data_IF_564564901848
#
_entry.id   IF_564564901848
#
_cell.length_a   1.000
_cell.length_b   1.000
_cell.length_c   1.000
_cell.angle_alpha   90.00
_cell.angle_beta   90.00
_cell.angle_gamma   90.00
#
_symmetry.space_group_name_H-M   'P 1'
#
loop_
_entity.id
_entity.type
_entity.pdbx_description
1 polymer ?
#
# COMPACT_ATOMS: atom_id res chain seq x y z
N UNK A 1 9.57 -32.20 -3.51
CA UNK A 1 9.14 -31.89 -4.62
C UNK A 1 9.48 -30.50 -4.44
N UNK A 2 10.54 -29.76 -5.14
CA UNK A 2 10.93 -28.54 -5.05
C UNK A 2 9.95 -28.07 -6.59
N UNK A 3 9.16 -27.17 -6.33
CA UNK A 3 7.75 -26.52 -6.67
C UNK A 3 9.20 -25.15 -7.72
N UNK A 4 9.75 -25.55 -8.70
CA UNK A 4 10.51 -24.86 -9.47
C UNK A 4 9.62 -23.89 -10.23
N UNK A 5 9.02 -22.96 -9.37
CA UNK A 5 8.27 -21.91 -10.05
C UNK A 5 9.11 -20.83 -10.63
N UNK A 6 9.04 -21.05 -12.28
CA UNK A 6 10.25 -20.21 -13.09
C UNK A 6 10.48 -18.78 -12.44
N UNK A 7 11.66 -18.60 -13.02
CA UNK A 7 12.55 -16.87 -12.76
C UNK A 7 11.16 -16.69 -13.77
N UNK A 8 10.47 -15.67 -13.41
CA UNK A 8 9.23 -14.16 -13.68
C UNK A 8 10.47 -13.82 -15.31
N UNK A 9 10.13 -14.21 -16.60
CA UNK A 9 10.92 -14.07 -17.48
C UNK A 9 9.82 -13.03 -17.86
N UNK A 10 9.00 -12.73 -17.81
CA UNK A 10 7.77 -11.68 -17.98
C UNK A 10 8.15 -10.51 -17.02
N UNK A 11 9.18 -9.58 -17.67
CA UNK A 11 9.18 -7.73 -17.21
C UNK A 11 8.42 -7.45 -18.11
N UNK A 12 7.19 -7.00 -17.61
CA UNK A 12 5.91 -5.98 -17.89
C UNK A 12 6.35 -4.73 -18.10
N UNK A 13 7.50 -4.15 -17.53
CA UNK A 13 8.30 -3.07 -17.71
C UNK A 13 9.56 -3.04 -18.35
N UNK A 14 10.00 -2.30 -19.13
CA UNK A 14 10.82 -2.33 -20.50
C UNK A 14 12.01 -1.69 -19.33
N UNK A 15 12.99 -2.46 -19.59
CA UNK A 15 14.41 -2.08 -18.52
C UNK A 15 14.85 -0.32 -18.90
N UNK A 16 14.44 -0.16 -17.72
CA UNK A 16 15.06 1.66 -18.03
C UNK A 16 16.13 2.22 -18.27
N UNK A 17 17.00 0.85 -18.50
CA UNK A 17 18.19 1.33 -19.49
C UNK A 17 18.24 1.34 -21.01
N UNK A 18 17.86 2.23 -21.77
CA UNK A 18 18.34 1.91 -22.95
C UNK A 18 19.72 1.60 -23.24
N UNK A 19 19.43 0.71 -24.58
CA UNK A 19 20.98 -0.36 -25.02
C UNK A 19 22.38 0.78 -24.49
N UNK A 20 23.17 1.39 -24.75
CA UNK A 20 24.05 2.16 -24.44
C UNK A 20 23.95 2.96 -22.59
N UNK A 21 23.12 2.63 -22.50
CA UNK A 21 22.84 3.91 -20.75
C UNK A 21 22.52 2.48 -19.69
N UNK A 22 23.23 2.85 -18.80
CA UNK A 22 23.25 2.37 -17.62
C UNK A 22 22.45 3.09 -16.59
N UNK A 23 20.71 3.13 -16.57
CA UNK A 23 19.97 3.83 -15.23
C UNK A 23 20.07 3.05 -14.05
N UNK A 24 20.42 1.97 -13.54
CA UNK A 24 20.73 1.73 -12.71
C UNK A 24 20.72 2.03 -11.29
N UNK A 25 21.49 3.19 -11.11
CA UNK A 25 22.01 4.18 -9.74
C UNK A 25 20.51 5.07 -9.57
N UNK A 26 19.79 5.02 -10.82
CA UNK A 26 18.75 6.29 -10.75
C UNK A 26 17.89 5.92 -9.66
N UNK A 27 17.54 6.89 -8.59
CA UNK A 27 16.68 6.58 -7.39
C UNK A 27 15.24 6.69 -7.81
N UNK A 28 14.88 7.79 -8.27
CA UNK A 28 13.24 7.56 -8.77
C UNK A 28 13.49 8.01 -10.39
N UNK A 29 12.71 6.89 -10.45
CA UNK A 29 12.40 6.36 -12.61
C UNK A 29 11.64 7.50 -12.83
N UNK A 30 11.71 8.69 -13.29
CA UNK A 30 10.87 9.52 -13.85
C UNK A 30 9.50 8.80 -15.08
N UNK A 31 8.07 9.05 -15.03
CA UNK A 31 7.54 8.57 -15.92
C UNK A 31 6.38 7.27 -14.98
N UNK A 32 6.44 7.07 -13.88
CA UNK A 32 5.79 6.38 -13.09
C UNK A 32 4.48 6.98 -12.80
N UNK A 33 3.22 6.56 -13.49
CA UNK A 33 1.66 7.26 -12.70
C UNK A 33 1.33 7.95 -13.61
N UNK A 34 0.39 7.24 -14.55
CA UNK A 34 -0.56 8.71 -15.72
C UNK A 34 -1.83 8.50 -14.81
N UNK A 35 -2.48 9.78 -14.77
CA UNK A 35 -3.90 9.80 -14.74
C UNK A 35 -4.61 9.39 -15.56
N UNK A 36 -4.30 8.91 -16.36
CA UNK A 36 -4.94 8.53 -17.23
C UNK A 36 -5.99 6.45 -17.27
N UNK A 37 -6.88 6.89 -18.01
CA UNK A 37 -7.06 5.45 -17.35
C UNK A 37 -6.54 4.23 -18.08
N UNK A 38 -6.64 3.15 -18.37
CA UNK A 38 -5.83 2.15 -19.03
C UNK A 38 -6.90 1.04 -19.63
N UNK A 39 -6.33 1.46 -21.59
CA UNK A 39 -7.23 1.02 -22.13
C UNK A 39 -7.32 -0.59 -22.09
N UNK A 40 -8.74 -0.89 -22.92
CA UNK A 40 -9.52 -2.13 -22.18
C UNK A 40 -8.77 -3.38 -22.63
N UNK A 41 -7.82 -3.10 -23.79
CA UNK A 41 -7.26 -4.39 -24.20
C UNK A 41 -5.76 -4.38 -22.71
N UNK A 42 -5.46 -3.43 -22.60
CA UNK A 42 -4.29 -3.83 -21.46
C UNK A 42 -4.92 -4.17 -20.22
N UNK A 43 -5.99 -3.86 -19.81
CA UNK A 43 -6.92 -4.36 -18.77
C UNK A 43 -6.96 -5.94 -18.78
N UNK A 44 -7.38 -6.22 -19.72
CA UNK A 44 -7.65 -8.24 -20.00
C UNK A 44 -6.43 -8.55 -20.17
N UNK A 45 -5.08 -7.96 -20.92
CA UNK A 45 -3.95 -8.89 -20.92
C UNK A 45 -3.21 -9.02 -19.59
N UNK A 46 -3.73 -7.96 -18.65
CA UNK A 46 -3.06 -7.94 -17.58
C UNK A 46 -3.63 -8.78 -16.09
N UNK A 47 -4.97 -8.84 -16.42
CA UNK A 47 -5.59 -9.22 -15.62
C UNK A 47 -5.96 -10.60 -15.92
N UNK A 48 -5.52 -11.44 -17.30
CA UNK A 48 -5.38 -12.72 -17.88
C UNK A 48 -4.14 -13.05 -17.42
N UNK A 49 -2.80 -12.29 -17.44
CA UNK A 49 -1.80 -12.38 -16.64
C UNK A 49 -1.20 -13.04 -15.37
N UNK A 50 -2.22 -11.97 -14.59
CA UNK A 50 -2.35 -12.24 -12.88
C UNK A 50 -3.47 -13.64 -13.00
N UNK A 51 -4.33 -13.45 -13.52
CA UNK A 51 -5.43 -14.75 -13.12
C UNK A 51 -4.46 -15.88 -13.43
N UNK A 52 -3.89 -16.29 -14.49
CA UNK A 52 -3.38 -17.58 -15.01
C UNK A 52 -1.98 -17.77 -14.19
N UNK A 53 -1.50 -16.71 -13.42
CA UNK A 53 -0.21 -16.58 -12.33
C UNK A 53 -0.83 -17.52 -10.92
N UNK A 54 -2.15 -16.80 -10.42
CA UNK A 54 -3.23 -17.54 -9.58
C UNK A 54 -3.01 -18.63 -9.30
N UNK A 55 -4.08 -18.84 -10.53
CA UNK A 55 -4.80 -20.30 -11.14
C UNK A 55 -3.76 -21.34 -10.83
N UNK A 56 -2.86 -20.88 -11.64
CA UNK A 56 -1.45 -22.04 -11.34
C UNK A 56 -0.82 -22.42 -9.92
N UNK A 57 -1.14 -21.66 -9.20
CA UNK A 57 -0.42 -22.07 -7.69
C UNK A 57 -1.81 -22.79 -6.40
N UNK A 58 -2.97 -22.85 -7.45
CA UNK A 58 -3.98 -23.94 -6.78
C UNK A 58 -3.26 -25.02 -7.42
N UNK A 59 -3.91 -26.24 -6.11
CA UNK A 59 -3.77 -27.46 -6.36
C UNK A 59 -5.16 -27.69 -7.84
N UNK A 60 -4.64 -28.73 -8.65
CA UNK A 60 -5.31 -29.64 -10.09
C UNK A 60 -6.99 -29.86 -8.92
N UNK A 61 -8.15 -28.98 -9.25
CA UNK A 61 -9.39 -29.73 -9.53
C UNK A 61 -10.37 -28.47 -8.44
N UNK A 62 -9.74 -27.21 -8.21
CA UNK A 62 -10.79 -26.17 -8.38
C UNK A 62 -10.92 -25.23 -9.41
N UNK A 63 -12.49 -24.76 -9.60
CA UNK A 63 -12.39 -24.07 -10.25
C UNK A 63 -12.05 -23.61 -11.35
N UNK A 64 -12.65 -23.56 -12.65
CA UNK A 64 -11.80 -23.09 -14.08
C UNK A 64 -11.53 -22.08 -14.15
N UNK A 65 -10.09 -22.00 -14.52
CA UNK A 65 -9.61 -20.06 -14.59
C UNK A 65 -10.74 -19.65 -16.15
N UNK A 66 -11.07 -20.56 -17.00
CA UNK A 66 -12.16 -20.16 -18.05
C UNK A 66 -12.94 -19.21 -17.97
N UNK A 67 -13.51 -19.96 -16.88
CA UNK A 67 -14.97 -19.44 -16.11
C UNK A 67 -14.75 -18.04 -15.24
N UNK A 68 -13.61 -18.03 -14.47
CA UNK A 68 -13.65 -17.12 -13.88
C UNK A 68 -12.84 -15.86 -14.79
N UNK A 69 -12.23 -16.16 -15.95
CA UNK A 69 -11.93 -15.40 -16.84
C UNK A 69 -12.58 -14.52 -17.39
N UNK A 70 -13.95 -15.32 -18.12
CA UNK A 70 -15.26 -15.24 -19.10
C UNK A 70 -15.90 -13.77 -17.99
N UNK A 71 -15.78 -14.15 -16.63
CA UNK A 71 -16.94 -13.03 -16.05
C UNK A 71 -15.89 -11.89 -16.22
N UNK A 72 -14.60 -11.13 -15.68
CA UNK A 72 -14.19 -10.68 -15.76
C UNK A 72 -13.64 -10.48 -17.06
N UNK A 73 -13.74 -11.08 -18.12
CA UNK A 73 -14.27 -10.36 -19.70
C UNK A 73 -15.21 -9.27 -19.77
N UNK A 74 -16.36 -9.81 -18.88
CA UNK A 74 -17.40 -9.45 -19.45
C UNK A 74 -17.87 -8.11 -18.40
N UNK A 75 -17.15 -8.03 -17.08
CA UNK A 75 -17.14 -7.26 -16.17
C UNK A 75 -16.29 -6.03 -16.70
N UNK A 76 -14.96 -5.85 -17.42
CA UNK A 76 -14.50 -5.12 -18.24
C UNK A 76 -15.07 -4.65 -19.28
N UNK A 77 -15.94 -5.11 -20.17
CA UNK A 77 -16.76 -4.81 -21.29
C UNK A 77 -17.42 -3.79 -20.65
N UNK A 78 -18.45 -4.24 -19.34
CA UNK A 78 -19.57 -3.87 -19.30
C UNK A 78 -18.88 -2.23 -18.43
N UNK A 79 -18.03 -2.30 -17.63
CA UNK A 79 -17.56 -1.24 -16.37
C UNK A 79 -15.80 -0.95 -16.37
N UNK A 80 -15.34 -1.03 -17.41
CA UNK A 80 -14.15 -0.68 -18.02
C UNK A 80 -12.76 -1.19 -17.18
N UNK A 81 -13.51 -2.10 -16.24
CA UNK A 81 -12.79 -2.48 -15.16
C UNK A 81 -13.43 -3.87 -14.34
N UNK A 82 -12.38 -4.70 -13.80
CA UNK A 82 -13.50 -5.34 -12.72
C UNK A 82 -12.48 -5.84 -11.28
N UNK A 83 -13.19 -6.66 -10.51
CA UNK A 83 -12.84 -6.43 -8.85
C UNK A 83 -12.41 -7.85 -8.76
N UNK A 84 -10.91 -7.56 -8.51
CA UNK A 84 -10.42 -8.86 -7.53
C UNK A 84 -11.04 -9.54 -6.31
N UNK A 85 -11.60 -10.98 -6.77
CA UNK A 85 -11.80 -11.69 -5.29
C UNK A 85 -11.21 -11.19 -4.26
N UNK A 86 -11.23 -11.73 -3.01
CA UNK A 86 -10.13 -11.18 -1.47
C UNK A 86 -9.05 -12.12 -1.96
N UNK A 87 -8.99 -13.61 -2.45
CA UNK A 87 -8.12 -14.79 -2.27
C UNK A 87 -7.20 -14.36 -3.63
N UNK A 88 -8.23 -13.61 -4.82
CA UNK A 88 -6.60 -13.00 -5.69
C UNK A 88 -6.06 -11.66 -5.45
N UNK A 89 -6.84 -10.71 -4.63
CA UNK A 89 -6.15 -9.60 -4.00
C UNK A 89 -5.28 -9.99 -2.86
N UNK A 90 -4.90 -11.13 -2.00
CA UNK A 90 -4.40 -11.55 -1.15
C UNK A 90 -3.12 -11.78 -2.48
N UNK A 91 -3.49 -12.66 -3.18
CA UNK A 91 -2.39 -13.39 -4.24
C UNK A 91 -1.75 -12.44 -4.59
N UNK A 92 -2.22 -11.38 -5.28
CA UNK A 92 -1.58 -10.11 -5.83
C UNK A 92 -1.10 -8.99 -4.92
N UNK A 93 -1.23 -9.26 -3.78
CA UNK A 93 -0.28 -8.61 -2.88
C UNK A 93 1.09 -9.18 -2.19
N UNK A 94 0.67 -10.61 -1.97
CA UNK A 94 1.80 -11.34 -1.63
C UNK A 94 3.03 -11.38 -2.70
N UNK A 95 2.41 -11.24 -4.17
CA UNK A 95 3.33 -11.64 -5.17
C UNK A 95 3.43 -10.08 -5.47
N UNK A 96 3.14 -9.10 -5.30
CA UNK A 96 3.69 -7.47 -5.01
C UNK A 96 5.13 -7.25 -4.64
N UNK A 97 4.90 -8.07 -3.32
CA UNK A 97 5.95 -7.70 -2.35
C UNK A 97 7.14 -8.73 -2.67
N UNK A 98 6.87 -10.15 -3.02
CA UNK A 98 7.81 -11.31 -3.60
C UNK A 98 8.86 -10.20 -5.02
N UNK A 99 8.30 -9.61 -5.68
CA UNK A 99 8.52 -9.10 -6.87
C UNK A 99 9.49 -7.34 -6.70
N UNK A 100 8.87 -7.05 -4.92
CA UNK A 100 9.68 -5.73 -4.76
C UNK A 100 11.40 -5.76 -5.01
N UNK A 101 12.55 -5.45 -5.83
CA UNK A 101 13.33 -5.77 -6.40
C UNK A 101 14.56 -5.18 -5.11
N UNK A 102 13.55 -3.99 -4.75
CA UNK A 102 14.41 -3.08 -4.07
C UNK A 102 14.21 -3.44 -2.38
N UNK A 103 13.30 -4.87 -1.80
CA UNK A 103 13.15 -4.89 -0.66
C UNK A 103 14.42 -5.86 0.13
N UNK A 104 15.11 -5.93 0.52
CA UNK A 104 15.84 -6.78 1.40
C UNK A 104 14.98 -8.35 2.00
N UNK A 105 13.77 -7.62 2.95
CA UNK A 105 13.01 -8.60 3.46
C UNK A 105 12.45 -9.73 3.11
N UNK A 106 12.37 -9.64 1.45
CA UNK A 106 11.24 -10.49 1.20
C UNK A 106 11.54 -11.75 1.56
N UNK A 107 12.19 -12.74 2.08
CA UNK A 107 11.77 -13.77 2.77
C UNK A 107 11.01 -14.13 3.50
N UNK A 108 10.30 -12.91 3.84
CA UNK A 108 8.65 -13.16 4.86
C UNK A 108 7.57 -12.57 3.86
N UNK A 109 7.74 -12.91 2.99
CA UNK A 109 6.55 -12.66 1.33
C UNK A 109 5.78 -13.29 1.96
N UNK A 110 5.45 -14.60 2.16
CA UNK A 110 4.43 -15.49 2.11
C UNK A 110 3.82 -15.57 3.44
N UNK A 111 4.14 -14.84 4.66
CA UNK A 111 3.81 -14.77 6.24
C UNK A 111 2.40 -13.59 5.88
N UNK A 112 2.60 -12.86 4.78
CA UNK A 112 0.93 -11.90 4.35
C UNK A 112 -0.55 -12.64 4.47
N UNK A 113 -1.22 -13.50 5.56
CA UNK A 113 -2.70 -13.80 5.55
C UNK A 113 -3.49 -12.86 5.43
N UNK A 114 -4.76 -13.63 4.66
CA UNK A 114 -6.02 -12.27 4.52
C UNK A 114 -6.89 -13.00 5.89
N UNK A 115 -7.59 -10.81 6.30
CA UNK A 115 -8.28 -11.01 7.58
C UNK A 115 -9.94 -11.13 6.80
N UNK A 116 -10.83 -12.24 6.98
CA UNK A 116 -12.05 -12.27 7.24
C UNK A 116 -13.11 -10.75 7.47
N UNK A 117 -13.86 -10.67 7.14
CA UNK A 117 -14.69 -9.93 7.35
C UNK A 117 -14.45 -8.72 8.89
N UNK A 118 -14.86 -7.30 9.02
CA UNK A 118 -15.92 -6.92 10.47
C UNK A 118 -17.27 -7.75 10.76
N UNK A 119 -17.20 -8.73 11.09
CA UNK A 119 -18.26 -9.23 11.66
C UNK A 119 -18.38 -8.36 13.16
N UNK A 120 -19.43 -7.71 13.21
CA UNK A 120 -19.39 -6.96 14.29
C UNK A 120 -20.11 -7.53 15.43
N UNK A 121 -20.23 -8.63 15.61
CA UNK A 121 -21.77 -9.87 16.20
C UNK A 121 -20.89 -10.70 16.86
N UNK A 122 -19.72 -11.09 16.79
CA UNK A 122 -19.41 -12.11 17.34
C UNK A 122 -18.35 -11.97 18.89
N UNK A 123 -17.63 -11.40 18.75
CA UNK A 123 -16.75 -10.99 20.22
C UNK A 123 -15.61 -11.74 20.17
N UNK A 124 -15.23 -13.08 19.31
CA UNK A 124 -14.34 -13.52 19.42
C UNK A 124 -13.28 -14.05 17.91
N UNK A 125 -12.32 -13.26 17.93
CA UNK A 125 -11.46 -13.69 17.13
C UNK A 125 -10.51 -13.99 16.94
N UNK A 126 -10.15 -15.14 16.04
CA UNK A 126 -9.12 -16.14 15.78
C UNK A 126 -7.98 -15.60 14.78
N UNK A 127 -7.35 -14.69 15.15
CA UNK A 127 -6.82 -13.68 14.02
C UNK A 127 -5.35 -14.23 14.11
N UNK A 128 -5.07 -14.63 12.62
CA UNK A 128 -3.69 -14.90 12.27
C UNK A 128 -3.59 -14.39 10.45
N UNK A 129 -3.88 -12.72 10.48
CA UNK A 129 -3.97 -12.07 9.24
C UNK A 129 -3.88 -11.07 9.03
N UNK A 130 -2.52 -10.49 7.86
CA UNK A 130 -1.67 -9.32 7.74
C UNK A 130 -2.35 -8.77 6.25
N UNK A 131 -3.36 -8.97 5.95
CA UNK A 131 -3.64 -8.14 4.75
C UNK A 131 -4.99 -7.73 5.41
N UNK A 132 -5.49 -6.25 5.23
CA UNK A 132 -6.75 -5.75 5.41
C UNK A 132 -7.28 -4.75 4.47
N UNK A 133 -8.52 -5.76 4.11
CA UNK A 133 -9.28 -5.24 2.80
C UNK A 133 -10.11 -4.25 3.10
N UNK A 134 -10.00 -2.96 3.01
CA UNK A 134 -10.87 -1.65 2.98
C UNK A 134 -11.20 -0.90 1.75
N UNK A 135 -11.60 -1.69 0.77
CA UNK A 135 -12.31 -1.45 -0.48
C UNK A 135 -13.32 -0.68 -0.44
N UNK A 136 -13.97 -1.39 0.64
CA UNK A 136 -15.62 -0.27 0.72
C UNK A 136 -15.35 0.92 1.37
N UNK A 137 -14.13 1.41 1.69
CA UNK A 137 -13.79 2.69 2.62
C UNK A 137 -14.53 3.84 1.63
N UNK A 138 -14.99 4.64 1.64
CA UNK A 138 -15.39 5.92 1.22
C UNK A 138 -15.02 7.00 1.54
N UNK A 139 -14.51 7.23 2.82
CA UNK A 139 -14.51 8.65 3.35
C UNK A 139 -12.76 8.74 3.66
N UNK A 140 -12.76 9.91 4.19
CA UNK A 140 -10.77 9.90 4.91
C UNK A 140 -11.24 9.60 6.02
N UNK A 141 -12.12 9.92 6.77
CA UNK A 141 -12.39 9.16 8.14
C UNK A 141 -11.94 7.85 8.22
N UNK A 142 -12.88 6.77 7.36
CA UNK A 142 -13.00 5.86 7.76
C UNK A 142 -11.34 5.31 6.74
N UNK A 143 -10.69 5.88 6.40
CA UNK A 143 -9.26 5.71 5.95
C UNK A 143 -8.64 6.36 6.87
N UNK A 144 -8.38 6.93 7.89
CA UNK A 144 -7.77 7.22 9.13
C UNK A 144 -8.40 6.11 10.00
N UNK A 145 -9.41 5.74 10.11
CA UNK A 145 -9.89 4.71 11.34
C UNK A 145 -8.96 3.32 11.08
N UNK A 146 -9.25 2.82 9.74
CA UNK A 146 -8.55 1.41 9.51
C UNK A 146 -6.38 1.79 9.19
N UNK A 147 -6.20 2.77 8.86
CA UNK A 147 -4.97 2.86 9.43
C UNK A 147 -4.21 3.13 11.37
N UNK A 148 -5.22 3.60 11.99
CA UNK A 148 -5.28 3.43 13.17
C UNK A 148 -5.15 1.87 13.27
N UNK A 149 -5.59 0.83 13.19
CA UNK A 149 -5.84 -0.61 13.19
C UNK A 149 -5.00 -1.13 13.07
N UNK A 150 -4.78 -0.86 11.20
CA UNK A 150 -2.85 -1.11 10.93
C UNK A 150 -2.10 -0.68 11.75
N UNK A 151 -1.72 0.02 12.47
CA UNK A 151 -0.83 0.72 13.18
C UNK A 151 -1.01 -0.23 14.20
N UNK A 152 -1.82 -0.03 14.84
CA UNK A 152 -1.83 -0.97 15.89
C UNK A 152 -1.49 -2.56 16.42
N UNK A 153 -2.25 -2.95 14.54
CA UNK A 153 -1.81 -4.49 14.58
C UNK A 153 -0.10 -4.93 14.15
N UNK A 154 0.31 -3.87 13.42
CA UNK A 154 1.57 -3.88 12.95
C UNK A 154 2.53 -3.79 14.00
N UNK A 155 2.17 -2.74 15.33
CA UNK A 155 3.60 -2.65 16.26
C UNK A 155 3.03 -4.10 16.61
N UNK A 156 1.76 -4.25 17.66
CA UNK A 156 1.47 -5.61 18.13
C UNK A 156 3.05 -5.53 19.56
N UNK A 157 2.43 -4.74 20.60
CA UNK A 157 3.45 -4.05 21.55
C UNK A 157 4.73 -3.97 21.43
N UNK A 158 5.60 -3.98 20.44
CA UNK A 158 7.65 -4.13 20.12
C UNK A 158 7.61 -5.39 18.87
N UNK A 159 6.07 -6.62 19.38
CA UNK A 159 6.84 -7.99 18.31
C UNK A 159 6.26 -7.44 16.81
N UNK A 160 6.95 -6.59 16.40
CA UNK A 160 6.05 -5.74 14.85
C UNK A 160 5.84 -7.06 14.28
N UNK A 161 4.62 -7.43 13.19
CA UNK A 161 4.13 -8.04 12.17
C UNK A 161 3.97 -6.88 11.10
N UNK A 162 4.41 -7.59 9.96
CA UNK A 162 4.12 -6.88 8.39
C UNK A 162 2.37 -6.71 8.08
N UNK A 163 2.16 -5.94 7.69
CA UNK A 163 0.72 -6.03 7.10
C UNK A 163 0.81 -4.90 5.72
N UNK A 164 -0.33 -5.13 4.93
CA UNK A 164 -1.10 -4.24 4.14
C UNK A 164 -2.47 -3.69 4.22
N UNK A 165 -2.37 -2.61 4.12
CA UNK A 165 -4.19 -2.08 4.37
C UNK A 165 -4.09 -1.75 2.38
N UNK A 166 -5.58 -2.19 2.00
CA UNK A 166 -5.88 -2.06 0.58
C UNK A 166 -7.05 -0.86 0.57
N UNK A 167 -6.70 -0.25 -0.09
CA UNK A 167 -8.02 0.97 -0.29
C UNK A 167 -8.76 1.14 -1.58
N UNK A 168 -9.92 1.20 -1.83
CA UNK A 168 -10.37 1.49 -3.58
C UNK A 168 -9.34 1.17 -4.16
N UNK A 169 -9.78 0.66 -5.46
CA UNK A 169 -8.88 0.88 -6.69
C UNK A 169 -9.32 1.92 -7.08
N UNK A 170 -8.16 3.09 -8.38
CA UNK A 170 -8.55 3.56 -8.74
C UNK A 170 -9.75 3.58 -10.34
N UNK A 171 -10.77 4.42 -10.47
CA UNK A 171 -11.56 4.24 -11.18
C UNK A 171 -11.40 5.89 -12.10
N UNK A 172 -12.02 5.77 -13.08
CA UNK A 172 -12.02 6.86 -14.06
C UNK A 172 -13.12 7.85 -13.57
N UNK A 173 -13.84 7.61 -12.69
CA UNK A 173 -15.17 8.22 -12.38
C UNK A 173 -15.34 8.89 -10.98
N UNK A 174 -14.01 9.09 -10.14
CA UNK A 174 -13.63 9.83 -9.42
C UNK A 174 -12.15 9.58 -8.91
N UNK A 175 -11.80 10.67 -7.80
CA UNK A 175 -10.65 11.30 -7.55
C UNK A 175 -10.50 9.94 -6.68
N UNK A 176 -8.90 10.22 -6.85
CA UNK A 176 -7.50 9.03 -6.12
C UNK A 176 -8.33 8.79 -4.21
N UNK A 177 -7.85 7.53 -3.81
CA UNK A 177 -7.78 7.58 -2.52
C UNK A 177 -6.21 7.44 -2.57
N UNK A 178 -6.04 8.32 -1.41
CA UNK A 178 -4.72 9.04 -1.16
C UNK A 178 -4.21 9.05 0.75
N UNK A 179 -3.05 8.73 0.41
CA UNK A 179 -2.43 8.81 2.23
C UNK A 179 -1.22 9.42 1.39
N UNK A 180 -0.82 11.08 1.20
CA UNK A 180 0.18 11.73 1.02
C UNK A 180 1.08 11.54 1.72
N UNK A 181 1.67 11.23 2.79
CA UNK A 181 2.63 11.10 3.77
C UNK A 181 3.56 9.97 3.23
N UNK A 182 5.13 10.05 2.67
CA UNK A 182 5.97 9.10 2.49
C UNK A 182 5.74 7.69 3.11
N UNK A 183 5.63 7.77 4.61
CA UNK A 183 5.49 6.80 5.72
C UNK A 183 4.33 7.84 6.58
N UNK A 184 3.55 6.06 6.99
CA UNK A 184 2.81 6.21 8.69
C UNK A 184 3.14 7.07 9.39
N UNK A 185 4.41 6.88 9.90
CA UNK A 185 5.38 7.57 11.13
C UNK A 185 6.80 8.25 10.86
N UNK A 186 6.78 9.38 10.93
CA UNK A 186 7.57 10.11 10.59
C UNK A 186 7.63 11.58 11.51
N UNK A 187 9.07 11.90 11.44
CA UNK A 187 8.66 12.82 12.47
C UNK A 187 9.11 14.38 11.78
N UNK A 188 8.29 15.65 12.24
CA UNK A 188 8.36 16.68 11.38
C UNK A 188 9.60 17.61 11.34
N UNK A 189 9.73 18.71 10.36
CA UNK A 189 11.04 19.64 9.94
C UNK A 189 10.67 20.52 9.98
N UNK A 190 11.28 21.19 10.58
CA UNK A 190 10.49 23.01 10.97
C UNK A 190 11.89 23.57 10.80
N UNK A 191 11.93 24.54 9.79
CA UNK A 191 12.81 26.04 9.34
C UNK A 191 12.89 27.01 9.45
N UNK A 192 13.74 27.21 10.58
CA UNK A 192 13.82 28.64 11.04
C UNK A 192 14.27 29.72 10.41
N UNK A 193 13.88 30.82 10.65
CA UNK A 193 14.44 32.05 9.94
C UNK A 193 16.11 32.23 9.99
N UNK A 194 17.18 31.82 10.70
CA UNK A 194 18.19 31.60 10.64
C UNK A 194 18.62 30.71 9.75
N UNK A 195 17.69 30.00 8.88
CA UNK A 195 18.24 29.11 8.43
C UNK A 195 18.41 27.31 8.49
N UNK A 196 18.11 27.45 10.43
CA UNK A 196 18.74 25.80 10.96
C UNK A 196 17.17 25.44 11.04
N UNK A 197 17.08 24.21 11.01
CA UNK A 197 16.23 23.00 10.81
C UNK A 197 16.01 22.36 12.30
N UNK A 198 15.29 22.21 13.08
CA UNK A 198 14.89 21.10 13.90
C UNK A 198 13.94 20.31 13.91
N UNK A 199 14.20 19.04 13.93
CA UNK A 199 13.49 17.47 13.91
C UNK A 199 14.50 16.84 12.68
N UNK A 200 13.12 16.56 11.61
CA UNK A 200 14.05 15.88 10.64
C UNK A 200 13.83 16.70 9.03
N UNK A 201 15.36 17.12 9.00
CA UNK A 201 14.91 17.84 7.67
C UNK A 201 14.60 17.31 6.34
N UNK A 202 14.24 16.01 6.09
CA UNK A 202 14.02 15.31 4.95
C UNK A 202 11.88 15.60 5.12
N UNK A 203 11.72 15.90 5.89
CA UNK A 203 10.51 16.23 5.90
C UNK A 203 10.10 17.58 5.77
N UNK A 204 10.80 19.01 6.11
CA UNK A 204 10.44 20.32 6.01
C UNK A 204 9.35 20.47 4.92
N UNK A 205 9.30 19.90 3.80
CA UNK A 205 8.66 20.72 2.84
C UNK A 205 6.67 19.75 3.18
N UNK A 206 7.02 18.37 3.67
CA UNK A 206 5.68 18.08 4.42
C UNK A 206 5.03 18.73 5.03
N UNK A 207 6.07 19.11 6.15
CA UNK A 207 5.30 19.71 7.58
C UNK A 207 4.98 20.95 6.86
N UNK A 208 5.70 22.25 6.36
CA UNK A 208 5.18 23.11 5.24
C UNK A 208 4.04 22.89 4.90
N UNK A 209 3.53 21.87 4.34
CA UNK A 209 2.14 21.60 3.72
C UNK A 209 1.28 21.02 5.02
N UNK A 210 1.16 20.44 5.44
CA UNK A 210 0.99 20.03 7.08
C UNK A 210 0.43 21.60 7.84
N UNK A 211 1.10 22.08 7.70
CA UNK A 211 0.91 23.92 8.38
C UNK A 211 -0.17 24.65 7.54
N UNK A 212 0.32 24.41 6.51
CA UNK A 212 -0.97 25.19 5.32
C UNK A 212 -2.47 24.52 5.47
N UNK A 213 -2.75 23.03 5.81
CA UNK A 213 -4.11 22.68 6.04
C UNK A 213 -4.15 22.97 7.82
N UNK A 214 -3.49 23.65 8.55
CA UNK A 214 -4.15 24.38 9.60
C UNK A 214 -3.47 23.05 10.93
N UNK A 215 -2.63 22.09 10.59
CA UNK A 215 -1.86 21.26 11.30
C UNK A 215 -0.76 22.37 12.22
N UNK A 216 -0.98 22.60 13.42
CA UNK A 216 0.34 23.41 14.44
C UNK A 216 0.82 22.09 15.43
N UNK A 217 2.29 21.78 14.69
CA UNK A 217 3.19 20.71 16.06
C UNK A 217 3.62 21.59 17.19
N UNK A 218 4.44 20.87 18.31
CA UNK A 218 4.84 21.72 19.56
C UNK A 218 6.00 22.19 18.63
N UNK A 219 7.04 21.97 17.67
CA UNK A 219 7.75 22.44 17.57
C UNK A 219 9.38 22.02 17.93
N UNK A 220 9.09 20.58 18.23
CA UNK A 220 10.10 19.92 18.93
C UNK A 220 10.66 19.38 17.79
N UNK A 221 11.99 18.32 18.50
CA UNK A 221 12.92 17.45 17.47
C UNK A 221 11.96 15.88 17.37
N UNK A 222 11.22 16.06 17.57
CA UNK A 222 10.34 14.50 18.15
C UNK A 222 8.61 14.79 17.49
N UNK A 223 8.24 15.73 17.03
CA UNK A 223 6.83 15.95 16.60
C UNK A 223 6.65 14.68 15.49
N UNK A 224 5.65 14.05 15.96
CA UNK A 224 4.65 12.95 14.80
C UNK A 224 4.11 13.94 14.09
N UNK A 225 3.76 13.73 12.88
CA UNK A 225 3.56 14.57 11.49
C UNK A 225 2.27 13.45 11.22
N UNK A 226 0.91 14.79 11.56
CA UNK A 226 -0.48 14.15 10.80
C UNK A 226 -0.45 13.36 9.86
N UNK A 227 -1.12 12.48 9.38
CA UNK A 227 -1.77 11.71 8.38
C UNK A 227 -2.35 12.89 7.40
N UNK A 228 -2.06 12.99 6.44
CA UNK A 228 -2.69 13.97 5.38
C UNK A 228 -3.40 12.70 4.41
N UNK A 229 -4.31 12.76 4.41
CA UNK A 229 -5.58 11.65 3.82
C UNK A 229 -6.51 12.46 3.02
N UNK A 230 -7.03 11.77 1.36
CA UNK A 230 -7.84 12.41 0.45
C UNK A 230 -8.15 11.40 0.00
N UNK A 231 -9.42 11.13 -0.17
CA UNK A 231 -11.06 10.34 -0.72
C UNK A 231 -11.51 10.43 -2.43
N UNK A 232 -12.11 9.80 -3.05
CA UNK A 232 -12.44 9.87 -3.95
C UNK A 232 -13.76 11.01 -3.97
N UNK A 233 -14.08 11.31 -2.94
CA UNK A 233 -15.20 12.89 -2.64
C UNK A 233 -14.72 13.90 -1.41
N UNK A 234 -13.49 13.91 -0.98
CA UNK A 234 -13.03 14.78 -0.01
C UNK A 234 -11.35 15.24 -0.59
N UNK A 235 -11.40 16.37 -0.67
CA UNK A 235 -9.74 16.98 -0.76
C UNK A 235 -9.14 16.35 0.58
N UNK A 236 -7.83 16.66 0.81
CA UNK A 236 -6.99 16.45 1.68
C UNK A 236 -7.44 17.20 3.13
N UNK A 237 -7.30 15.91 3.54
CA UNK A 237 -7.83 16.81 5.33
C UNK A 237 -6.80 15.64 6.13
N UNK A 238 -6.40 16.90 7.39
CA UNK A 238 -5.43 15.83 8.27
C UNK A 238 -5.80 15.22 9.30
N UNK A 239 -5.21 14.21 9.76
CA UNK A 239 -5.67 13.75 10.69
C UNK A 239 -4.55 13.28 11.69
N UNK A 240 -4.35 13.59 13.04
CA UNK A 240 -3.35 13.74 14.43
C UNK A 240 -3.76 12.29 14.78
N UNK A 241 -2.66 11.74 14.70
CA UNK A 241 -2.61 10.16 15.58
C UNK A 241 -2.73 10.26 16.87
N UNK A 242 -3.70 9.26 17.67
CA UNK A 242 -3.50 8.63 18.99
C UNK A 242 -1.96 8.46 19.49
N UNK A 243 -1.61 9.26 20.52
CA UNK A 243 -0.01 9.22 21.21
C UNK A 243 0.50 7.54 21.45
N UNK A 244 -0.88 6.95 21.82
CA UNK A 244 -0.70 5.11 22.39
C UNK A 244 -0.80 4.20 20.93
N UNK A 245 -0.77 4.74 20.20
CA UNK A 245 -0.59 4.01 18.79
C UNK A 245 0.93 3.71 18.43
N UNK A 246 1.63 5.09 18.86
CA UNK A 246 3.50 5.45 18.22
C UNK A 246 4.02 4.84 19.24
N UNK A 247 4.59 3.79 19.34
CA UNK A 247 5.63 3.05 19.68
C UNK A 247 6.71 3.58 19.25
N UNK A 248 7.57 4.51 20.62
CA UNK A 248 8.84 5.29 20.49
C UNK A 248 10.35 4.16 20.98
N UNK A 249 11.07 4.15 20.74
CA UNK A 249 12.45 3.50 21.58
C UNK A 249 13.48 4.71 21.79
N UNK A 250 13.56 5.07 23.12
CA UNK A 250 14.46 6.01 23.33
C UNK A 250 16.08 5.14 23.55
N UNK A 251 17.07 6.07 22.72
CA UNK A 251 18.22 5.37 22.39
C UNK A 251 19.18 5.85 23.43
N UNK A 252 19.08 3.91 23.78
CA UNK A 252 20.98 4.18 25.23
C UNK A 252 21.79 3.49 24.70
N UNK A 253 23.00 3.86 24.85
CA UNK A 253 24.29 2.74 24.46
C UNK A 253 24.21 2.22 26.13
N UNK A 254 24.59 0.67 25.62
CA UNK A 254 24.62 -0.29 26.74
C UNK A 254 26.02 -0.17 27.33
N UNK A 255 26.61 0.67 27.71
CA UNK A 255 27.81 1.29 28.19
C UNK A 255 27.65 2.34 29.21
#
# INVERSE_FOLDING_TARGET
MTLSMGRLRDISLAPVCPGQICLGSVMAIPGRGTSEPRPLEQVLGQARKLLEQYYATLKQGSDSFDDRFKQVELEVCTTGTYILTKSELLFGAKLAWRNSARCIGRIQWNKLHVCADIDLHLGLVSYSYLLFDCRHVTTCQEMFDALCTHIQFSTNNGNIRSAITVFPPRTSSRSDFRVWNPQLLSYAGYKNADGSIIGDPINVEFTEVCTKLGWQGEGTQWDILPLILSSATEGPKYYELPTELVLQVHLTHPS
#
